data_IF_260845661041
#
_entry.id   IF_260845661041
#
_cell.length_a   1.000
_cell.length_b   1.000
_cell.length_c   1.000
_cell.angle_alpha   90.00
_cell.angle_beta   90.00
_cell.angle_gamma   90.00
#
_symmetry.space_group_name_H-M   'P 1'
#
loop_
_entity.id
_entity.type
_entity.pdbx_description
1 polymer ?
#
# COMPACT_ATOMS: atom_id res chain seq x y z
N UNK A 1 -15.74 -1.19 -41.32
CA UNK A 1 -16.57 -1.69 -40.66
C UNK A 1 -15.40 -1.41 -39.14
N UNK A 2 -15.56 -0.59 -38.28
CA UNK A 2 -14.95 -0.61 -37.20
C UNK A 2 -15.25 -1.77 -36.11
N UNK A 3 -14.40 -2.43 -35.81
CA UNK A 3 -14.58 -3.35 -34.41
C UNK A 3 -14.28 -2.08 -33.26
N UNK A 4 -16.10 -2.13 -32.65
CA UNK A 4 -15.95 -1.38 -31.63
C UNK A 4 -15.56 -2.74 -30.76
N UNK A 5 -14.37 -2.02 -29.83
CA UNK A 5 -13.71 -3.12 -28.91
C UNK A 5 -14.97 -3.05 -27.47
N UNK A 6 -15.31 -4.20 -27.41
CA UNK A 6 -15.77 -4.89 -26.27
C UNK A 6 -15.38 -4.40 -25.26
N UNK A 7 -15.58 -2.81 -24.49
CA UNK A 7 -14.71 -2.63 -23.30
C UNK A 7 -14.94 -3.33 -22.17
N UNK A 8 -14.25 -4.23 -21.92
CA UNK A 8 -14.68 -5.37 -20.64
C UNK A 8 -15.06 -4.49 -19.97
N UNK A 9 -15.96 -4.30 -19.07
CA UNK A 9 -16.45 -3.44 -17.96
C UNK A 9 -15.97 -5.01 -16.53
N UNK A 10 -15.25 -5.37 -16.47
CA UNK A 10 -14.74 -6.51 -16.07
C UNK A 10 -12.99 -6.71 -15.70
N UNK A 11 -12.71 -6.81 -14.57
CA UNK A 11 -11.63 -7.23 -14.53
C UNK A 11 -11.34 -8.47 -13.74
N UNK A 12 -10.83 -9.54 -14.95
CA UNK A 12 -10.28 -10.75 -15.25
C UNK A 12 -9.42 -11.36 -13.91
N UNK A 13 -9.97 -12.36 -12.73
CA UNK A 13 -8.88 -12.87 -12.07
C UNK A 13 -8.31 -13.63 -12.59
N UNK A 14 -8.87 -14.71 -13.76
CA UNK A 14 -8.69 -16.36 -13.62
C UNK A 14 -9.40 -16.59 -14.38
N UNK A 15 -9.37 -18.06 -14.45
CA UNK A 15 -10.31 -19.10 -15.22
C UNK A 15 -10.69 -20.22 -14.29
N UNK A 16 -11.86 -19.97 -14.47
CA UNK A 16 -12.08 -20.99 -13.35
C UNK A 16 -12.79 -22.17 -14.51
N UNK A 17 -13.63 -23.80 -13.53
CA UNK A 17 -13.81 -24.81 -14.63
C UNK A 17 -14.65 -24.44 -15.61
N UNK A 18 -13.82 -24.93 -16.91
CA UNK A 18 -14.95 -25.29 -18.06
C UNK A 18 -13.99 -23.86 -19.52
N UNK A 19 -12.55 -23.55 -19.25
CA UNK A 19 -12.28 -22.04 -19.10
C UNK A 19 -12.83 -20.76 -18.98
N UNK A 20 -14.19 -20.90 -18.28
CA UNK A 20 -14.95 -19.69 -18.13
C UNK A 20 -13.92 -18.59 -17.03
N UNK A 21 -14.11 -16.86 -18.04
CA UNK A 21 -12.78 -16.53 -17.06
C UNK A 21 -14.05 -16.16 -15.55
N UNK A 22 -12.94 -16.08 -14.43
CA UNK A 22 -13.34 -15.61 -12.98
C UNK A 22 -13.14 -14.14 -13.28
N UNK A 23 -14.34 -13.43 -12.41
CA UNK A 23 -14.05 -11.85 -13.06
C UNK A 23 -14.61 -11.51 -11.78
N UNK A 24 -14.08 -9.50 -11.50
CA UNK A 24 -15.36 -8.87 -10.69
C UNK A 24 -15.56 -7.64 -11.77
N UNK A 25 -16.61 -7.61 -11.89
CA UNK A 25 -17.45 -6.58 -12.07
C UNK A 25 -17.22 -5.21 -11.56
N UNK A 26 -16.92 -4.29 -12.76
CA UNK A 26 -16.47 -2.83 -12.27
C UNK A 26 -16.99 -2.38 -11.09
N UNK A 27 -18.37 -2.12 -11.36
CA UNK A 27 -19.44 -1.69 -9.97
C UNK A 27 -18.63 -2.34 -8.59
N UNK A 28 -18.07 -3.38 -8.61
CA UNK A 28 -17.75 -4.15 -7.49
C UNK A 28 -16.53 -4.05 -7.12
N UNK A 29 -15.52 -3.75 -7.93
CA UNK A 29 -13.97 -3.22 -7.57
C UNK A 29 -13.89 -1.93 -6.63
N UNK A 30 -14.96 -1.18 -6.68
CA UNK A 30 -14.69 0.07 -5.76
C UNK A 30 -15.58 -0.65 -4.51
N UNK A 31 -15.45 -1.73 -4.30
CA UNK A 31 -15.55 -2.54 -3.09
C UNK A 31 -14.57 -2.87 -2.63
N UNK A 32 -13.72 -2.90 -2.71
CA UNK A 32 -12.11 -3.13 -3.04
C UNK A 32 -12.00 -4.60 -2.82
N UNK A 33 -10.56 -5.20 -2.88
CA UNK A 33 -10.13 -5.99 -2.66
C UNK A 33 -8.82 -6.66 -1.72
N UNK A 34 -9.19 -7.81 -1.56
CA UNK A 34 -8.39 -8.41 -0.54
C UNK A 34 -7.47 -9.42 -1.27
N UNK A 35 -5.38 -9.31 -1.86
CA UNK A 35 -5.41 -10.67 -2.01
C UNK A 35 -4.56 -11.08 -0.92
N UNK A 36 -4.74 -12.56 -0.49
CA UNK A 36 -4.13 -12.60 0.59
C UNK A 36 -3.23 -14.50 0.02
N UNK A 37 -1.81 -14.51 0.54
CA UNK A 37 -0.98 -14.86 0.31
C UNK A 37 0.23 -15.49 0.45
N UNK A 38 0.93 -16.40 1.26
CA UNK A 38 2.38 -16.38 1.59
C UNK A 38 2.96 -15.81 0.80
N UNK A 39 4.69 -15.29 1.22
CA UNK A 39 6.02 -14.98 0.37
C UNK A 39 5.97 -16.07 -0.86
N UNK A 40 5.92 -15.89 -2.03
CA UNK A 40 6.16 -16.54 -3.26
C UNK A 40 5.05 -16.92 -3.95
N UNK A 41 3.38 -16.59 -3.48
CA UNK A 41 2.47 -17.29 -3.95
C UNK A 41 2.00 -16.10 -5.34
N UNK A 42 2.98 -15.89 -5.69
CA UNK A 42 2.53 -14.60 -6.95
C UNK A 42 1.81 -13.58 -6.73
N UNK A 43 1.71 -13.12 -5.47
CA UNK A 43 1.30 -11.84 -4.84
C UNK A 43 1.65 -10.20 -6.07
N UNK A 44 3.06 -9.88 -6.07
CA UNK A 44 3.77 -8.99 -6.72
C UNK A 44 3.83 -9.07 -8.17
N UNK A 45 4.37 -10.72 -8.45
CA UNK A 45 4.81 -11.13 -10.00
C UNK A 45 3.79 -11.54 -10.65
N UNK A 46 2.36 -11.97 -10.58
CA UNK A 46 1.64 -12.57 -11.09
C UNK A 46 0.30 -11.99 -11.04
N UNK A 47 -0.19 -11.59 -9.51
CA UNK A 47 -1.49 -11.00 -9.50
C UNK A 47 -1.83 -9.79 -9.84
N UNK A 48 -0.33 -8.54 -9.44
CA UNK A 48 -0.83 -7.77 -9.30
C UNK A 48 -0.18 -6.81 -10.87
N UNK A 49 0.44 -7.52 -11.74
CA UNK A 49 0.71 -7.11 -13.24
C UNK A 49 -0.09 -7.51 -13.95
N UNK A 50 -0.88 -8.76 -14.11
CA UNK A 50 -2.04 -8.99 -14.52
C UNK A 50 -3.40 -8.22 -14.23
N UNK A 51 -3.20 -7.66 -12.99
CA UNK A 51 -4.45 -6.72 -12.96
C UNK A 51 -4.49 -5.24 -13.20
N UNK A 52 -2.94 -4.79 -13.33
CA UNK A 52 -2.82 -3.58 -13.54
C UNK A 52 -2.93 -3.46 -15.10
N UNK A 53 -2.35 -4.69 -15.33
CA UNK A 53 -2.58 -4.54 -17.14
C UNK A 53 -4.01 -4.74 -17.70
N UNK A 54 -4.42 -5.11 -17.00
CA UNK A 54 -6.26 -4.89 -17.85
C UNK A 54 -6.80 -3.15 -17.62
N UNK A 55 -6.30 -2.66 -16.55
CA UNK A 55 -6.18 -1.24 -16.07
C UNK A 55 -5.42 -0.37 -17.26
N UNK A 56 -4.34 -0.46 -17.19
CA UNK A 56 -3.22 0.32 -18.22
C UNK A 56 -4.42 0.30 -19.56
N UNK A 57 -4.98 -1.00 -20.14
CA UNK A 57 -5.13 -1.29 -21.48
C UNK A 57 -6.68 -0.74 -21.61
N UNK A 58 -7.70 -0.37 -20.47
CA UNK A 58 -8.86 0.50 -20.02
C UNK A 58 -8.40 2.19 -20.02
N UNK A 59 -7.98 2.73 -20.92
CA UNK A 59 -7.80 3.93 -20.78
C UNK A 59 -8.90 4.79 -20.30
N UNK A 60 -10.33 4.00 -19.75
CA UNK A 60 -11.34 5.08 -19.04
C UNK A 60 -11.09 5.54 -17.32
N UNK A 61 -9.87 4.32 -17.25
CA UNK A 61 -9.62 4.74 -15.53
C UNK A 61 -7.95 4.74 -15.30
N UNK A 62 -7.98 5.72 -14.00
CA UNK A 62 -6.40 5.70 -13.67
C UNK A 62 -5.99 4.58 -12.83
N UNK A 63 -4.59 4.82 -12.96
CA UNK A 63 -4.27 3.95 -11.26
C UNK A 63 -3.04 4.14 -10.99
N UNK A 64 -2.65 3.89 -9.26
CA UNK A 64 -1.74 4.41 -8.61
C UNK A 64 -1.49 2.92 -7.84
N UNK A 65 -0.17 2.74 -7.82
CA UNK A 65 0.70 1.43 -7.47
C UNK A 65 1.32 1.72 -6.54
N UNK A 66 2.03 1.30 -5.34
CA UNK A 66 2.48 1.25 -4.28
C UNK A 66 2.86 -0.42 -4.22
N UNK A 67 4.62 -0.55 -4.22
CA UNK A 67 5.44 -1.42 -4.66
C UNK A 67 6.56 -1.72 -3.96
N UNK A 68 6.89 -2.60 -3.29
CA UNK A 68 7.94 -2.76 -2.44
C UNK A 68 9.27 -3.06 -3.28
N UNK A 69 8.95 -3.97 -4.54
CA UNK A 69 9.94 -4.89 -5.28
C UNK A 69 10.30 -3.40 -6.93
N UNK A 70 11.58 -3.21 -6.36
CA UNK A 70 11.90 -2.32 -8.24
C UNK A 70 12.04 -3.06 -9.39
N UNK A 71 12.24 -4.58 -9.25
CA UNK A 71 12.16 -5.08 -10.47
C UNK A 71 10.58 -4.96 -11.30
N UNK A 72 9.79 -5.25 -9.97
CA UNK A 72 8.27 -5.36 -10.64
C UNK A 72 7.47 -3.76 -10.72
N UNK A 73 8.32 -2.61 -10.32
CA UNK A 73 8.13 -1.28 -10.13
C UNK A 73 8.49 -0.62 -11.70
N UNK A 74 9.75 -1.23 -12.27
CA UNK A 74 10.10 -1.00 -13.04
C UNK A 74 9.28 -1.64 -14.63
N UNK A 75 8.82 -2.85 -14.24
CA UNK A 75 8.03 -3.47 -15.35
C UNK A 75 6.70 -2.90 -15.72
N UNK A 76 6.29 -2.66 -14.02
CA UNK A 76 5.24 -2.06 -14.19
C UNK A 76 5.06 -0.66 -14.95
N UNK A 77 6.03 0.07 -14.87
CA UNK A 77 6.59 1.56 -15.71
C UNK A 77 6.75 1.46 -17.24
N UNK A 78 7.52 0.10 -17.68
CA UNK A 78 7.69 -0.35 -18.42
C UNK A 78 6.27 -0.64 -19.83
N UNK A 79 5.55 -1.41 -18.91
CA UNK A 79 3.75 -2.15 -19.25
C UNK A 79 3.27 -1.23 -19.64
N UNK A 80 3.33 0.05 -18.58
CA UNK A 80 2.27 1.55 -18.77
C UNK A 80 2.89 2.14 -19.87
N UNK A 81 4.31 2.31 -20.51
CA UNK A 81 4.80 3.07 -21.48
C UNK A 81 4.64 2.66 -22.76
N UNK A 82 4.33 1.25 -22.69
CA UNK A 82 3.94 0.31 -23.64
C UNK A 82 2.88 0.43 -24.19
N UNK A 83 1.74 0.20 -23.15
CA UNK A 83 0.19 0.92 -23.60
C UNK A 83 -0.07 2.21 -24.09
N UNK A 84 1.09 3.49 -24.22
CA UNK A 84 0.80 4.29 -24.55
C UNK A 84 0.19 5.08 -23.58
N UNK A 85 0.13 5.04 -21.81
CA UNK A 85 -0.55 5.80 -20.89
C UNK A 85 0.56 6.83 -20.18
N UNK A 86 -0.20 8.10 -20.29
CA UNK A 86 0.66 8.84 -19.45
C UNK A 86 1.14 8.33 -17.94
N UNK A 87 2.56 8.37 -17.50
CA UNK A 87 3.03 7.55 -16.31
C UNK A 87 4.01 8.21 -15.79
N UNK A 88 4.20 8.72 -14.78
CA UNK A 88 5.02 9.11 -13.58
C UNK A 88 5.08 7.55 -12.77
N UNK A 89 6.46 7.70 -12.27
CA UNK A 89 7.61 7.02 -11.55
C UNK A 89 7.72 7.73 -10.59
N UNK A 90 7.43 7.79 -9.11
CA UNK A 90 7.88 8.28 -7.67
C UNK A 90 8.75 7.42 -7.23
N UNK A 91 10.25 7.54 -6.88
CA UNK A 91 11.02 7.11 -6.30
C UNK A 91 11.76 7.94 -5.52
N UNK A 92 11.23 8.32 -4.27
CA UNK A 92 11.69 9.29 -3.30
C UNK A 92 13.68 9.40 -3.41
N UNK A 93 14.22 8.13 -3.66
CA UNK A 93 15.97 8.50 -3.42
C UNK A 93 16.17 8.89 -4.94
N UNK A 94 15.68 9.15 -5.74
CA UNK A 94 15.87 9.51 -7.01
C UNK A 94 16.22 11.41 -7.31
N UNK A 95 15.53 11.76 -6.18
CA UNK A 95 15.20 13.08 -6.17
C UNK A 95 15.58 13.97 -5.00
N UNK A 96 16.14 14.97 -5.29
CA UNK A 96 16.23 15.72 -3.64
C UNK A 96 15.05 16.40 -3.14
N UNK A 97 13.87 15.99 -3.75
CA UNK A 97 12.62 16.17 -3.19
C UNK A 97 12.35 14.87 -2.27
N UNK A 98 12.14 14.30 -2.73
CA UNK A 98 11.79 12.69 -2.62
C UNK A 98 12.79 12.25 -1.08
N UNK A 99 14.28 12.98 -1.18
CA UNK A 99 14.94 12.69 -0.60
C UNK A 99 14.85 12.94 0.40
N UNK A 100 14.25 14.74 0.74
CA UNK A 100 14.15 15.40 1.75
C UNK A 100 12.17 15.00 2.84
N UNK A 101 11.91 14.26 1.68
CA UNK A 101 9.97 13.31 2.07
C UNK A 101 10.76 12.28 2.58
N UNK A 102 11.73 11.16 2.29
CA UNK A 102 12.28 10.39 3.28
C UNK A 102 12.67 11.11 4.91
N UNK A 103 13.30 11.76 4.69
CA UNK A 103 14.42 12.74 5.94
C UNK A 103 13.21 13.33 7.08
N UNK A 104 12.14 13.92 6.37
CA UNK A 104 11.61 14.59 7.29
C UNK A 104 10.40 13.58 8.22
N UNK A 105 10.25 14.46 8.99
CA UNK A 105 9.14 13.62 10.35
C UNK A 105 8.30 14.10 10.18
N UNK A 106 7.72 14.77 10.00
CA UNK A 106 6.57 16.13 10.08
C UNK A 106 5.55 15.97 8.32
N UNK A 107 4.68 15.76 8.21
CA UNK A 107 3.81 15.94 6.94
C UNK A 107 3.21 16.70 6.96
N UNK A 108 3.49 17.46 5.39
CA UNK A 108 3.40 18.43 4.57
C UNK A 108 2.61 18.14 3.54
N UNK A 109 1.33 18.31 3.09
CA UNK A 109 0.31 18.09 1.89
C UNK A 109 1.12 18.76 1.10
N UNK A 110 1.33 20.19 0.80
CA UNK A 110 1.36 21.23 -0.06
C UNK A 110 3.06 20.65 -0.49
N UNK A 111 3.88 20.54 0.09
CA UNK A 111 4.94 19.71 -0.18
C UNK A 111 5.23 18.16 -1.22
N UNK A 112 4.72 17.77 -0.63
CA UNK A 112 4.19 16.16 -1.46
C UNK A 112 3.51 16.71 -2.59
N UNK A 113 2.43 17.66 -2.95
CA UNK A 113 1.90 17.42 -4.05
C UNK A 113 2.61 18.86 -4.98
N UNK A 114 3.35 19.51 -4.66
CA UNK A 114 4.30 20.66 -5.32
C UNK A 114 5.47 20.33 -5.91
N UNK A 115 6.16 19.19 -4.95
CA UNK A 115 7.24 18.95 -5.28
C UNK A 115 7.85 17.09 -5.90
N UNK A 116 6.94 16.93 -4.80
CA UNK A 116 6.93 15.04 -5.16
C UNK A 116 5.88 14.43 -6.25
N UNK A 117 4.99 14.50 -5.60
CA UNK A 117 3.69 14.01 -6.50
C UNK A 117 2.21 14.62 -6.50
N UNK A 118 1.89 15.58 -7.90
CA UNK A 118 0.13 16.00 -7.91
C UNK A 118 -0.69 14.48 -8.02
N UNK A 119 -1.21 14.00 -6.86
CA UNK A 119 -2.27 12.95 -6.98
C UNK A 119 -3.70 13.17 -7.14
N UNK A 120 -3.91 14.94 -7.29
CA UNK A 120 -5.12 15.57 -7.97
C UNK A 120 -5.15 15.54 -9.26
N UNK A 121 -4.19 16.16 -9.97
CA UNK A 121 -4.12 15.96 -11.47
C UNK A 121 -4.27 14.30 -11.49
N UNK A 122 -2.83 13.41 -11.23
CA UNK A 122 -2.96 11.97 -11.79
C UNK A 122 -4.27 11.48 -11.34
N UNK A 123 -5.14 11.99 -10.44
CA UNK A 123 -6.31 11.34 -10.68
C UNK A 123 -7.59 11.62 -11.62
N UNK A 124 -7.54 12.69 -11.73
CA UNK A 124 -8.18 13.45 -12.37
C UNK A 124 -8.35 13.11 -13.92
N UNK A 125 -6.87 13.26 -14.44
CA UNK A 125 -6.12 12.89 -15.97
C UNK A 125 -6.18 11.41 -16.05
N UNK A 126 -6.81 10.40 -15.17
CA UNK A 126 -6.28 8.55 -15.48
C UNK A 126 -4.90 8.65 -15.28
N UNK A 127 -3.93 9.43 -15.29
CA UNK A 127 -2.59 9.34 -15.24
C UNK A 127 -2.27 7.62 -14.53
N UNK A 128 -0.99 7.01 -14.88
CA UNK A 128 -1.01 5.98 -14.29
C UNK A 128 0.57 6.60 -13.12
N UNK A 129 0.46 6.45 -11.90
CA UNK A 129 1.38 6.24 -10.80
C UNK A 129 2.53 5.73 -10.41
N UNK A 130 3.32 4.90 -10.22
CA UNK A 130 3.73 4.07 -9.78
C UNK A 130 4.98 4.86 -8.80
N UNK A 131 5.05 3.96 -7.37
CA UNK A 131 5.52 4.36 -6.30
C UNK A 131 6.13 3.37 -5.55
N UNK A 132 7.65 2.98 -6.11
CA UNK A 132 8.94 2.13 -5.94
C UNK A 132 8.98 3.02 -4.11
N UNK A 133 8.60 1.92 -3.23
CA UNK A 133 8.18 2.15 -1.71
C UNK A 133 9.79 2.20 -0.91
N UNK A 134 10.81 1.70 -1.78
CA UNK A 134 12.08 1.62 -1.32
C UNK A 134 12.30 0.77 0.08
N UNK A 135 11.61 0.02 0.46
CA UNK A 135 11.23 -0.17 1.90
C UNK A 135 12.91 -1.04 2.39
N UNK A 136 13.16 -1.95 1.04
CA UNK A 136 14.53 -2.81 1.33
C UNK A 136 16.16 -2.18 1.03
N UNK A 137 15.85 -0.59 0.94
CA UNK A 137 16.64 0.56 0.56
C UNK A 137 16.96 1.14 1.74
N UNK A 138 15.79 1.60 2.23
CA UNK A 138 15.44 2.85 3.62
C UNK A 138 14.83 2.55 4.45
N UNK A 139 14.13 1.41 4.67
CA UNK A 139 13.38 0.90 6.23
C UNK A 139 12.71 1.63 7.22
N UNK A 140 12.96 2.33 8.50
CA UNK A 140 11.55 3.00 8.29
C UNK A 140 11.44 4.46 7.82
N UNK A 141 12.60 5.20 7.22
CA UNK A 141 12.42 6.25 6.62
C UNK A 141 11.51 6.03 5.28
N UNK A 142 11.53 4.96 4.65
CA UNK A 142 11.31 4.87 3.40
C UNK A 142 9.51 3.98 3.73
N UNK A 143 9.09 4.24 5.29
CA UNK A 143 7.58 3.41 5.15
C UNK A 143 7.16 4.63 5.94
N UNK A 144 7.95 6.23 6.58
CA UNK A 144 7.63 7.36 6.55
C UNK A 144 7.24 8.32 5.38
N UNK A 145 7.85 8.27 4.46
CA UNK A 145 7.79 8.87 3.57
C UNK A 145 7.01 7.84 2.43
N UNK A 146 6.64 6.26 2.40
CA UNK A 146 5.40 6.13 1.95
C UNK A 146 3.91 6.16 2.89
N UNK A 147 4.23 6.77 3.78
CA UNK A 147 2.84 6.90 4.53
C UNK A 147 2.57 8.23 4.13
N UNK A 148 3.60 9.00 4.08
CA UNK A 148 3.18 10.37 3.31
C UNK A 148 2.14 10.59 1.80
N UNK A 149 2.94 10.02 1.29
CA UNK A 149 2.43 9.62 -0.30
C UNK A 149 0.70 8.77 -0.11
N UNK A 150 0.56 7.89 0.75
CA UNK A 150 -0.49 7.63 1.12
C UNK A 150 -1.40 8.60 1.58
N UNK A 151 -1.17 9.21 2.56
CA UNK A 151 -1.90 10.23 2.93
C UNK A 151 -2.17 11.28 2.11
N UNK A 152 -1.34 11.41 1.30
CA UNK A 152 -1.24 12.59 0.18
C UNK A 152 -2.24 12.24 -1.42
N UNK A 153 -2.38 11.14 -1.03
CA UNK A 153 -3.23 10.15 -2.10
C UNK A 153 -4.90 10.16 -1.74
N UNK A 154 -5.07 9.90 -0.60
CA UNK A 154 -6.17 9.98 0.08
C UNK A 154 -6.69 11.68 -0.02
N UNK A 155 -6.57 12.54 0.04
CA UNK A 155 -6.54 13.72 0.49
C UNK A 155 -6.67 14.20 -1.26
N UNK A 156 -6.16 14.20 -2.22
CA UNK A 156 -6.82 14.38 -3.16
C UNK A 156 -7.70 13.34 -3.86
N UNK A 157 -7.56 12.27 -3.48
CA UNK A 157 -8.90 11.63 -3.77
C UNK A 157 -10.11 11.85 -3.21
N UNK A 158 -10.35 12.39 -1.84
CA UNK A 158 -11.40 12.94 -1.21
C UNK A 158 -12.01 13.84 -1.63
N UNK A 159 -11.12 14.82 -2.25
CA UNK A 159 -11.21 16.47 -2.95
C UNK A 159 -12.01 16.18 -4.73
N UNK A 160 -11.21 15.06 -5.69
CA UNK A 160 -11.61 14.90 -6.76
C UNK A 160 -13.25 14.10 -6.79
N UNK A 161 -13.48 13.11 -5.50
CA UNK A 161 -14.48 12.66 -5.97
C UNK A 161 -16.35 13.23 -5.87
N UNK A 162 -15.86 15.00 -5.89
CA UNK A 162 -16.99 15.87 -5.62
C UNK A 162 -17.61 15.36 -6.97
N UNK A 163 -16.75 15.28 -8.02
CA UNK A 163 -16.98 15.16 -9.57
C UNK A 163 -17.93 13.78 -10.06
N UNK A 164 -17.29 12.34 -9.13
CA UNK A 164 -17.91 11.47 -9.04
C UNK A 164 -17.62 10.79 -10.49
N UNK A 165 -16.54 11.21 -11.08
CA UNK A 165 -16.17 11.30 -13.17
C UNK A 165 -15.22 10.43 -13.11
N UNK A 166 -13.88 9.81 -12.14
CA UNK A 166 -13.51 9.28 -12.40
C UNK A 166 -12.67 8.08 -11.56
N UNK A 167 -12.97 7.05 -12.45
CA UNK A 167 -12.58 5.86 -11.88
C UNK A 167 -11.01 5.85 -11.44
N UNK A 168 -10.39 5.51 -10.70
CA UNK A 168 -9.08 4.79 -10.22
C UNK A 168 -8.95 3.92 -9.39
N UNK A 169 -7.86 2.78 -9.56
CA UNK A 169 -7.64 1.89 -8.66
C UNK A 169 -6.55 2.04 -8.21
N UNK A 170 -6.60 1.89 -7.14
CA UNK A 170 -5.26 1.92 -6.34
C UNK A 170 -4.82 0.53 -5.87
N UNK A 171 -3.44 0.10 -5.82
CA UNK A 171 -3.01 -1.00 -5.98
C UNK A 171 -1.79 -1.21 -4.44
N UNK A 172 -2.08 -1.82 -3.40
CA UNK A 172 -0.31 -1.13 -2.07
C UNK A 172 -0.19 -2.72 -1.65
N UNK A 173 1.35 -2.78 -2.59
CA UNK A 173 1.86 -4.39 -2.06
C UNK A 173 2.36 -4.43 -0.48
N UNK A 174 2.83 -5.64 -0.06
CA UNK A 174 2.91 -5.57 1.35
C UNK A 174 2.31 -4.79 2.66
N UNK A 175 0.84 -4.55 2.42
CA UNK A 175 -0.16 -3.64 2.82
C UNK A 175 -0.05 -3.26 4.06
N UNK A 176 0.48 -4.56 5.06
CA UNK A 176 0.77 -4.76 6.11
C UNK A 176 1.16 -3.62 7.14
N UNK A 177 2.39 -2.93 6.11
CA UNK A 177 3.32 -1.79 6.68
C UNK A 177 2.80 -0.46 7.10
N UNK A 178 1.55 -0.52 6.28
CA UNK A 178 1.09 0.63 5.50
C UNK A 178 -0.33 0.76 6.40
N UNK A 179 -1.20 -0.17 6.86
CA UNK A 179 -2.81 0.12 7.01
C UNK A 179 -3.10 0.69 7.44
N UNK A 180 -2.52 1.28 8.39
CA UNK A 180 -3.00 2.80 9.05
C UNK A 180 -3.34 3.91 8.14
N UNK A 181 -2.94 3.85 6.65
CA UNK A 181 -2.90 5.08 5.50
C UNK A 181 -3.74 4.63 4.89
N UNK A 182 -4.07 3.05 4.80
CA UNK A 182 -4.99 2.13 3.76
C UNK A 182 -6.34 2.39 4.31
N UNK A 183 -6.55 1.76 5.69
CA UNK A 183 -7.89 2.08 6.18
C UNK A 183 -9.25 3.21 5.86
N UNK A 184 -8.18 4.26 5.92
CA UNK A 184 -9.10 5.33 6.05
C UNK A 184 -9.64 5.63 4.56
N UNK A 185 -9.12 4.42 3.78
CA UNK A 185 -9.55 4.56 1.85
C UNK A 185 -10.40 3.30 1.71
N UNK A 186 -10.51 2.33 2.55
CA UNK A 186 -11.50 1.50 2.55
C UNK A 186 -12.58 1.92 3.08
N UNK A 187 -12.39 2.73 4.31
CA UNK A 187 -14.16 3.18 4.89
C UNK A 187 -14.82 4.07 3.72
N UNK A 188 -14.52 4.46 2.57
CA UNK A 188 -15.27 5.46 1.65
C UNK A 188 -15.57 4.08 0.05
N UNK A 189 -15.62 2.82 0.47
CA UNK A 189 -15.93 1.50 -0.80
C UNK A 189 -17.43 1.94 -1.21
N UNK A 190 -17.33 1.56 -2.81
CA UNK A 190 -18.46 2.20 -2.98
C UNK A 190 -19.54 3.78 -3.05
N UNK A 191 -18.78 4.58 -1.96
CA UNK A 191 -19.57 5.89 -2.30
C UNK A 191 -18.90 6.87 -3.44
N UNK A 192 -17.62 5.79 -3.68
CA UNK A 192 -16.46 7.25 -4.17
C UNK A 192 -16.24 5.65 -5.39
N UNK A 193 -15.48 6.61 -6.34
CA UNK A 193 -14.87 6.12 -7.66
C UNK A 193 -13.55 5.67 -7.73
N UNK A 194 -12.76 5.35 -6.04
CA UNK A 194 -11.79 4.63 -6.01
C UNK A 194 -11.92 2.94 -5.24
N UNK A 195 -11.51 2.19 -6.28
CA UNK A 195 -11.50 0.84 -5.62
C UNK A 195 -9.76 0.77 -5.30
N UNK A 196 -9.08 0.03 -4.37
CA UNK A 196 -8.12 -0.38 -3.54
C UNK A 196 -8.25 -2.06 -3.41
N UNK A 197 -6.70 -2.29 -3.85
CA UNK A 197 -6.31 -3.67 -3.76
C UNK A 197 -5.35 -3.64 -2.81
N UNK A 198 -5.62 -4.58 -1.72
CA UNK A 198 -4.72 -4.66 -0.90
C UNK A 198 -3.66 -5.83 -0.70
N UNK A 199 -2.39 -6.48 -0.75
CA UNK A 199 -1.76 -7.36 -0.47
C UNK A 199 -1.44 -7.86 0.52
N UNK A 200 -1.80 -8.82 1.11
CA UNK A 200 -1.42 -9.59 2.49
C UNK A 200 -0.68 -10.35 2.44
N UNK A 201 0.23 -10.81 3.28
CA UNK A 201 1.16 -12.07 3.39
C UNK A 201 -0.23 -13.34 3.69
N UNK A 202 -0.39 -12.49 5.32
CA UNK A 202 -1.18 -13.48 6.44
C UNK A 202 -2.30 -12.53 7.45
N UNK A 203 -3.24 -12.58 7.58
CA UNK A 203 -4.17 -12.18 8.23
C UNK A 203 -3.45 -12.38 10.06
N UNK A 204 -2.54 -12.87 10.15
CA UNK A 204 -1.78 -12.63 11.57
C UNK A 204 -1.00 -11.66 11.63
N UNK A 205 -0.21 -11.06 10.72
CA UNK A 205 0.26 -9.87 10.63
C UNK A 205 -0.82 -8.66 11.61
N UNK A 206 -2.08 -8.75 11.66
CA UNK A 206 -2.85 -7.69 11.87
C UNK A 206 -3.14 -7.65 13.00
N UNK A 207 -3.75 -6.53 14.09
CA UNK A 207 -4.53 -6.65 14.73
C UNK A 207 -6.01 -6.78 14.70
N UNK A 208 -6.99 -7.21 15.56
CA UNK A 208 -8.11 -7.45 15.20
C UNK A 208 -9.14 -6.48 15.14
N UNK A 209 -8.68 -5.08 15.47
CA UNK A 209 -9.53 -3.97 14.56
C UNK A 209 -9.24 -3.86 13.47
N UNK A 210 -7.78 -4.00 12.68
CA UNK A 210 -7.52 -4.28 11.30
C UNK A 210 -8.39 -5.35 10.65
N UNK A 211 -8.80 -6.22 11.10
CA UNK A 211 -9.14 -7.49 10.55
C UNK A 211 -10.84 -7.28 10.59
N UNK A 212 -11.16 -6.58 11.39
CA UNK A 212 -12.76 -6.41 11.46
C UNK A 212 -13.29 -5.07 10.37
N UNK A 213 -12.00 -4.19 10.48
CA UNK A 213 -12.30 -3.26 9.56
C UNK A 213 -12.07 -3.97 7.70
N UNK A 214 -11.43 -4.69 7.59
CA UNK A 214 -11.27 -4.96 6.52
C UNK A 214 -12.68 -6.27 6.07
N UNK A 215 -13.00 -6.88 7.12
CA UNK A 215 -14.11 -7.86 6.96
C UNK A 215 -15.27 -7.09 6.22
N UNK A 216 -14.81 -5.93 7.48
CA UNK A 216 -16.63 -4.83 7.32
C UNK A 216 -16.62 -4.43 6.01
N UNK A 217 -15.11 -3.44 5.45
CA UNK A 217 -14.82 -3.03 4.02
C UNK A 217 -14.87 -3.29 2.61
N UNK A 218 -14.03 -4.44 2.98
CA UNK A 218 -13.61 -5.32 1.74
C UNK A 218 -14.78 -6.42 1.26
N UNK A 219 -15.41 -6.54 0.15
CA UNK A 219 -16.26 -7.26 -0.12
C UNK A 219 -15.79 -8.01 -1.35
N UNK A 220 -14.79 -7.82 -2.27
CA UNK A 220 -13.88 -8.80 -2.69
C UNK A 220 -12.68 -9.78 -2.01
N UNK A 221 -12.25 -10.77 -2.06
CA UNK A 221 -11.66 -11.66 -1.54
C UNK A 221 -10.58 -12.91 -2.38
N UNK A 222 -9.40 -12.49 -2.63
CA UNK A 222 -8.84 -13.73 -3.68
C UNK A 222 -7.48 -13.97 -2.24
N UNK A 223 -7.54 -16.15 -2.37
CA UNK A 223 -7.26 -16.58 -1.40
C UNK A 223 -5.93 -17.41 -2.27
N UNK A 224 -4.69 -16.53 -2.28
CA UNK A 224 -3.62 -17.48 -3.07
C UNK A 224 -3.35 -18.96 -2.11
N UNK A 225 -2.66 -19.73 -3.22
CA UNK A 225 -1.91 -21.12 -2.27
C UNK A 225 -0.83 -20.38 -0.89
N UNK A 226 -0.67 -21.48 -0.47
CA UNK A 226 0.42 -21.28 0.67
C UNK A 226 0.23 -20.72 1.81
N UNK A 227 -0.98 -20.70 2.02
CA UNK A 227 -1.78 -20.25 3.31
C UNK A 227 -1.65 -20.77 4.78
N UNK A 228 -1.48 -19.65 6.22
CA UNK A 228 -1.43 -20.65 7.28
C UNK A 228 -2.55 -20.80 7.64
N UNK A 229 -2.37 -22.01 8.48
CA UNK A 229 -3.63 -22.75 9.08
C UNK A 229 -4.82 -21.92 9.31
N UNK A 230 -4.16 -20.83 10.19
CA UNK A 230 -5.42 -19.95 10.79
C UNK A 230 -6.23 -18.62 9.90
N UNK A 231 -5.46 -18.94 8.71
CA UNK A 231 -5.98 -18.22 7.59
C UNK A 231 -6.93 -18.99 6.45
N UNK A 232 -6.22 -20.32 6.65
CA UNK A 232 -7.39 -20.80 6.35
C UNK A 232 -8.41 -21.67 6.39
N UNK A 233 -8.67 -21.74 7.91
CA UNK A 233 -9.83 -21.58 8.69
C UNK A 233 -10.41 -20.21 8.77
N UNK A 234 -9.95 -18.94 8.61
CA UNK A 234 -10.96 -18.24 8.37
C UNK A 234 -11.94 -18.41 7.70
N UNK A 235 -11.32 -19.01 6.33
CA UNK A 235 -12.03 -19.35 4.81
C UNK A 235 -12.74 -20.08 5.02
N UNK A 236 -12.73 -21.02 5.94
CA UNK A 236 -14.04 -22.43 6.19
C UNK A 236 -14.99 -21.67 6.89
N UNK A 237 -14.87 -20.45 7.21
CA UNK A 237 -16.14 -19.68 8.01
C UNK A 237 -16.61 -18.76 7.47
N UNK A 238 -15.81 -18.31 6.57
CA UNK A 238 -16.30 -17.54 5.34
C UNK A 238 -16.99 -17.90 4.00
N UNK A 239 -16.67 -19.55 3.16
CA UNK A 239 -16.85 -20.20 2.91
C UNK A 239 -17.33 -21.47 3.44
N UNK A 240 -18.42 -21.72 3.96
CA UNK A 240 -19.10 -22.85 4.38
C UNK A 240 -18.86 -24.03 3.64
N UNK A 241 -18.00 -24.22 2.46
CA UNK A 241 -18.51 -25.33 1.44
C UNK A 241 -16.84 -26.21 1.19
N UNK A 242 -16.11 -25.48 1.80
CA UNK A 242 -14.98 -26.22 1.73
C UNK A 242 -14.09 -26.82 2.80
N UNK A 243 -13.37 -27.87 2.75
CA UNK A 243 -12.53 -28.38 4.19
C UNK A 243 -11.09 -27.39 3.86
N UNK A 244 -10.82 -27.81 5.29
CA UNK A 244 -9.60 -26.94 5.47
C UNK A 244 -7.99 -28.13 4.17
N UNK A 245 -7.93 -29.57 4.61
CA UNK A 245 -6.96 -30.30 3.60
C UNK A 245 -7.53 -29.45 2.33
N UNK A 246 -8.40 -29.45 2.07
CA UNK A 246 -8.63 -28.52 0.28
C UNK A 246 -8.29 -27.66 0.05
N UNK A 247 -8.05 -26.44 1.22
CA UNK A 247 -8.08 -25.17 1.14
C UNK A 247 -6.47 -24.74 1.71
N UNK A 248 -5.44 -26.10 1.94
CA UNK A 248 -3.94 -25.98 2.29
C UNK A 248 -3.72 -26.51 1.24
N UNK A 249 -4.21 -27.58 0.07
CA UNK A 249 -3.23 -28.09 -0.71
C UNK A 249 -3.43 -27.79 -2.30
N UNK A 250 -3.79 -26.89 -2.50
CA UNK A 250 -4.27 -26.34 -3.92
C UNK A 250 -2.83 -26.19 -4.72
N UNK A 251 -2.92 -26.21 -6.35
CA UNK A 251 -1.96 -25.98 -7.16
C UNK A 251 -1.52 -24.78 -7.02
N UNK A 252 -0.11 -24.51 -7.39
CA UNK A 252 0.62 -22.59 -7.24
C UNK A 252 -0.18 -22.04 -7.67
N UNK A 253 -1.10 -21.68 -8.82
CA UNK A 253 -1.77 -20.93 -9.79
C UNK A 253 -3.12 -21.05 -9.64
N UNK A 254 -3.58 -21.96 -8.76
CA UNK A 254 -5.11 -22.14 -7.72
C UNK A 254 -5.23 -21.18 -6.69
N UNK A 255 -6.67 -20.65 -7.16
CA UNK A 255 -6.83 -19.66 -5.79
C UNK A 255 -8.39 -20.05 -5.47
N UNK A 256 -9.38 -19.12 -4.12
CA UNK A 256 -10.00 -19.40 -4.21
C UNK A 256 -10.49 -18.02 -4.01
N UNK A 257 -11.76 -17.62 -4.28
CA UNK A 257 -12.20 -16.19 -4.67
C UNK A 257 -13.23 -15.88 -3.91
N UNK A 258 -14.33 -15.17 -3.54
CA UNK A 258 -15.36 -14.67 -3.20
C UNK A 258 -15.21 -13.05 -3.42
N UNK A 259 -16.19 -12.86 -4.33
CA UNK A 259 -17.02 -11.65 -5.14
C UNK A 259 -18.29 -11.35 -5.04
N UNK A 260 -19.11 -10.21 -5.74
CA UNK A 260 -20.01 -9.93 -5.50
C UNK A 260 -20.67 -9.88 -6.86
N UNK A 261 -21.72 -10.98 -7.16
CA UNK A 261 -22.43 -10.95 -8.67
C UNK A 261 -23.64 -9.76 -8.93
N UNK A 262 -24.17 -9.89 -10.01
CA UNK A 262 -25.15 -8.66 -10.39
C UNK A 262 -25.56 -8.45 -9.53
N UNK A 263 -26.53 -9.30 -8.48
CA UNK A 263 -27.34 -8.78 -7.63
C UNK A 263 -26.87 -7.96 -6.42
N UNK A 264 -25.54 -8.44 -6.16
CA UNK A 264 -24.76 -8.12 -4.95
C UNK A 264 -24.89 -9.29 -3.65
N UNK A 265 -24.95 -10.40 -4.18
CA UNK A 265 -25.13 -11.40 -3.82
C UNK A 265 -23.33 -11.94 -3.29
N UNK A 266 -23.19 -12.68 -2.75
CA UNK A 266 -21.65 -13.11 -2.79
C UNK A 266 -21.81 -14.14 -3.51
N UNK A 267 -20.37 -14.41 -4.72
CA UNK A 267 -20.68 -15.82 -5.18
C UNK A 267 -19.38 -15.74 -5.07
N UNK A 268 -18.98 -17.07 -4.85
CA UNK A 268 -17.43 -18.03 -4.69
C UNK A 268 -17.00 -18.79 -5.28
N UNK A 269 -16.03 -19.39 -5.95
CA UNK A 269 -15.58 -20.35 -6.52
C UNK A 269 -13.18 -20.48 -6.49
N UNK A 270 -13.58 -21.53 -7.63
CA UNK A 270 -12.19 -21.71 -7.60
C UNK A 270 -11.89 -21.16 -9.34
N UNK A 271 -10.22 -20.86 -9.12
CA UNK A 271 -9.93 -20.84 -10.47
C UNK A 271 -8.37 -20.72 -10.42
N UNK A 272 -7.71 -20.50 -11.69
CA UNK A 272 -5.95 -20.90 -11.78
C UNK A 272 -5.96 -19.29 -12.65
N UNK A 273 -5.17 -18.46 -11.82
CA UNK A 273 -4.61 -17.26 -12.42
C UNK A 273 -4.15 -17.61 -13.56
N UNK A 274 -4.41 -16.34 -14.50
CA UNK A 274 -3.82 -15.93 -16.00
C UNK A 274 -2.80 -15.63 -15.60
N UNK A 275 -0.99 -15.82 -15.55
CA UNK A 275 -0.15 -15.26 -15.47
C UNK A 275 0.69 -14.34 -16.80
N UNK A 276 1.23 -13.50 -17.07
CA UNK A 276 1.21 -12.82 -18.26
C UNK A 276 2.10 -13.28 -19.28
N UNK A 277 1.83 -13.29 -20.34
CA UNK A 277 2.65 -13.66 -21.58
C UNK A 277 4.00 -13.52 -20.92
N UNK A 278 4.67 -14.91 -21.71
CA UNK A 278 6.32 -15.24 -21.17
C UNK A 278 6.77 -14.00 -22.06
N UNK A 279 6.53 -14.31 -23.59
CA UNK A 279 7.11 -13.27 -24.58
C UNK A 279 6.81 -11.74 -24.43
N UNK A 280 5.92 -11.11 -23.30
CA UNK A 280 5.45 -9.72 -22.81
C UNK A 280 5.98 -9.44 -21.59
N UNK A 281 6.41 -10.22 -20.65
CA UNK A 281 7.38 -10.72 -19.70
C UNK A 281 8.72 -10.16 -20.02
N UNK A 282 9.15 -11.20 -21.09
CA UNK A 282 10.88 -10.82 -21.33
C UNK A 282 11.04 -9.55 -22.09
N UNK A 283 9.91 -9.17 -23.04
CA UNK A 283 10.05 -7.93 -24.12
C UNK A 283 10.18 -6.64 -23.07
N UNK A 284 9.90 -6.74 -21.89
CA UNK A 284 8.99 -5.85 -21.02
C UNK A 284 10.77 -5.72 -20.11
N UNK A 285 11.22 -6.95 -19.72
CA UNK A 285 12.34 -7.15 -19.01
C UNK A 285 13.15 -6.39 -19.73
N UNK A 286 13.52 -6.72 -21.27
CA UNK A 286 14.39 -6.11 -21.97
C UNK A 286 14.37 -4.53 -22.53
N UNK A 287 13.59 -4.05 -21.78
CA UNK A 287 12.91 -2.54 -21.91
C UNK A 287 13.46 -1.99 -21.05
N UNK A 288 13.00 -2.16 -19.71
CA UNK A 288 13.56 -2.00 -18.69
C UNK A 288 15.28 -1.38 -18.18
N UNK A 289 16.40 -1.65 -18.57
CA UNK A 289 17.90 -0.98 -18.62
C UNK A 289 17.33 0.06 -19.61
N UNK A 290 16.44 0.70 -20.71
CA UNK A 290 16.43 1.48 -21.06
C UNK A 290 15.24 2.57 -20.86
N UNK A 291 14.62 2.16 -19.94
CA UNK A 291 13.38 2.97 -18.82
C UNK A 291 14.20 3.37 -17.85
N UNK A 292 14.96 3.00 -17.18
CA UNK A 292 16.05 3.41 -16.22
C UNK A 292 17.12 4.38 -16.15
N UNK A 293 17.74 4.33 -17.67
CA UNK A 293 18.34 4.81 -18.17
C UNK A 293 17.96 6.42 -18.45
N UNK A 294 16.66 6.53 -19.22
CA UNK A 294 15.94 7.71 -19.50
C UNK A 294 15.30 8.31 -17.70
N UNK A 295 14.63 7.57 -17.08
CA UNK A 295 14.35 8.02 -15.55
C UNK A 295 15.74 8.61 -14.90
N UNK A 296 16.50 8.48 -14.47
CA UNK A 296 18.44 8.71 -14.07
C UNK A 296 18.45 9.54 -14.72
N UNK A 297 18.22 9.54 -15.85
CA UNK A 297 19.02 10.78 -16.88
C UNK A 297 18.08 12.01 -16.90
N UNK A 298 16.29 12.19 -16.54
CA UNK A 298 15.97 13.22 -16.48
C UNK A 298 16.09 13.72 -14.81
N UNK A 299 16.63 13.22 -14.00
CA UNK A 299 16.51 13.70 -12.66
C UNK A 299 17.49 15.62 -12.86
N UNK A 300 16.48 16.34 -12.42
CA UNK A 300 17.38 17.27 -12.24
C UNK A 300 18.45 17.53 -11.37
N UNK A 301 19.52 17.86 -11.51
CA UNK A 301 20.75 18.43 -10.45
C UNK A 301 20.06 19.61 -9.90
N UNK A 302 19.76 19.70 -8.59
CA UNK A 302 19.15 20.57 -7.50
C UNK A 302 20.29 22.02 -7.91
N UNK A 303 19.75 23.15 -8.50
CA UNK A 303 20.23 24.32 -8.99
C UNK A 303 19.90 24.90 -7.13
N UNK A 304 21.17 25.15 -6.55
CA UNK A 304 20.99 25.17 -4.94
C UNK A 304 20.34 26.88 -4.80
N UNK A 305 19.07 26.82 -4.67
CA UNK A 305 18.15 27.98 -3.85
C UNK A 305 18.97 28.40 -2.78
N UNK A 306 19.49 29.20 -2.62
CA UNK A 306 20.51 30.33 -1.75
C UNK A 306 19.02 30.46 -0.87
N UNK A 307 19.15 29.86 0.50
CA UNK A 307 18.52 29.80 1.27
C UNK A 307 18.99 31.60 1.58
N UNK A 308 18.36 32.67 1.76
CA UNK A 308 18.40 33.97 2.49
C UNK A 308 18.89 33.75 3.98
N UNK A 309 19.76 34.33 4.33
CA UNK A 309 20.04 34.24 5.78
C UNK A 309 19.31 34.58 6.94
N UNK A 310 19.23 33.93 7.53
CA UNK A 310 18.24 34.44 8.84
C UNK A 310 18.75 35.90 9.49
N UNK A 311 17.73 37.25 9.54
CA UNK A 311 17.46 38.08 9.90
C UNK A 311 18.15 38.12 11.34
N UNK A 312 18.89 38.55 11.36
CA UNK A 312 19.51 38.98 13.15
C UNK A 312 18.47 40.23 13.96
N UNK A 313 17.52 39.98 14.41
CA UNK A 313 16.82 40.55 15.32
C UNK A 313 17.58 41.06 16.22
N UNK A 314 17.99 42.61 16.22
CA UNK A 314 18.49 43.08 17.29
C UNK A 314 17.73 43.41 18.45
N UNK A 315 17.48 42.01 19.81
CA UNK A 315 16.88 43.09 21.41
C UNK A 315 17.28 43.46 21.80
N UNK A 316 17.12 44.43 22.07
CA UNK A 316 17.46 45.58 23.21
C UNK A 316 17.19 45.10 24.73
N UNK A 317 17.98 45.53 25.43
CA UNK A 317 17.72 45.72 26.91
C UNK A 317 16.84 46.27 28.16
N UNK A 318 16.16 45.50 28.33
CA UNK A 318 15.34 45.70 30.12
C UNK A 318 15.17 44.43 30.44
N UNK A 319 14.71 44.06 32.02
CA UNK A 319 15.53 44.71 32.59
C UNK A 319 15.72 43.68 34.02
N UNK A 320 15.76 43.93 35.24
CA UNK A 320 16.00 43.68 36.75
C UNK A 320 15.35 42.51 37.03
N UNK A 321 15.53 41.68 37.09
CA UNK A 321 15.77 40.26 38.62
C UNK A 321 14.13 40.37 39.32
N UNK A 322 13.69 39.56 39.83
CA UNK A 322 14.77 38.45 40.71
C UNK A 322 14.23 36.75 40.86
N UNK A 323 15.86 35.88 41.46
CA UNK A 323 15.59 35.21 41.68
C UNK A 323 14.59 33.96 42.71
N UNK A 324 14.03 33.53 42.62
CA UNK A 324 13.62 31.85 43.15
C UNK A 324 14.38 30.59 43.08
N UNK A 325 14.63 30.15 44.25
CA UNK A 325 15.01 28.72 44.62
C UNK A 325 14.05 27.65 44.72
N UNK A 326 14.26 26.60 43.93
CA UNK A 326 12.93 25.66 44.16
C UNK A 326 14.46 24.39 44.36
N UNK A 327 13.83 23.35 45.43
CA UNK A 327 14.34 22.43 46.61
C UNK A 327 14.48 21.31 45.33
N UNK A 328 15.79 20.88 45.72
CA UNK A 328 16.21 19.25 45.14
C UNK A 328 15.76 18.45 46.45
N UNK A 329 15.15 16.95 45.86
CA UNK A 329 14.53 16.14 46.23
C UNK A 329 15.55 14.80 46.05
N UNK A 330 16.00 14.10 47.13
CA UNK A 330 16.91 13.02 46.60
C UNK A 330 16.50 11.18 46.35
N UNK A 331 17.06 10.82 45.41
CA UNK A 331 16.73 9.38 44.46
C UNK A 331 16.33 8.56 46.14
N UNK A 332 15.16 7.60 46.45
CA UNK A 332 14.84 6.55 47.22
C UNK A 332 15.60 5.69 46.60
N UNK A 333 16.24 4.60 47.42
CA UNK A 333 16.78 3.70 46.99
C UNK A 333 16.25 2.53 47.02
N UNK A 334 16.57 1.04 46.65
CA UNK A 334 16.55 -0.31 46.50
C UNK A 334 16.00 -0.63 47.78
N UNK A 335 15.20 -1.21 48.10
CA UNK A 335 15.59 -2.82 48.99
C UNK A 335 14.64 -3.80 48.48
N UNK A 336 15.48 -4.81 48.59
CA UNK A 336 14.94 -6.43 48.09
C UNK A 336 13.78 -7.20 48.88
N UNK A 337 13.24 -7.52 48.63
CA UNK A 337 12.20 -9.11 48.83
C UNK A 337 12.28 -9.58 47.65
N UNK A 338 12.70 -11.09 47.84
CA UNK A 338 12.46 -12.43 46.78
C UNK A 338 10.82 -12.92 47.07
N UNK A 339 10.58 -13.68 45.81
CA UNK A 339 9.58 -14.87 46.08
C UNK A 339 10.11 -15.29 44.99
N UNK A 340 9.88 -16.58 44.78
CA UNK A 340 10.12 -17.34 43.21
C UNK A 340 9.06 -18.63 43.02
N UNK A 341 8.37 -18.27 42.21
CA UNK A 341 7.45 -19.31 41.63
C UNK A 341 7.57 -19.54 40.07
N UNK A 342 7.98 -20.91 39.93
CA UNK A 342 8.55 -21.47 38.37
C UNK A 342 7.21 -21.26 37.21
N UNK A 343 7.51 -20.90 36.30
CA UNK A 343 6.50 -21.19 34.66
C UNK A 343 7.86 -21.11 33.90
N UNK A 344 7.86 -22.23 33.14
CA UNK A 344 8.69 -22.90 32.09
C UNK A 344 8.80 -21.45 30.77
N UNK A 345 9.43 -20.83 30.33
CA UNK A 345 9.35 -20.42 29.11
C UNK A 345 10.01 -21.28 28.17
N UNK A 346 8.32 -21.40 27.08
CA UNK A 346 8.85 -21.73 25.81
C UNK A 346 9.65 -20.34 25.09
N UNK A 347 10.80 -20.56 24.31
CA UNK A 347 11.45 -20.00 23.78
C UNK A 347 10.19 -19.36 22.58
N UNK A 348 9.80 -18.26 22.36
CA UNK A 348 9.31 -17.56 21.00
C UNK A 348 10.44 -18.37 20.17
N UNK A 349 10.65 -18.42 18.58
CA UNK A 349 11.37 -18.02 17.66
C UNK A 349 11.62 -16.53 17.56
N UNK A 350 13.15 -16.60 16.67
CA UNK A 350 13.56 -15.48 17.09
C UNK A 350 12.59 -14.21 15.88
N UNK A 351 12.23 -14.94 14.77
CA UNK A 351 11.83 -13.99 14.29
C UNK A 351 10.46 -13.64 14.23
N UNK A 352 10.08 -14.29 15.19
CA UNK A 352 8.31 -13.74 16.14
C UNK A 352 8.89 -12.10 16.25
N UNK A 353 9.87 -12.06 17.45
CA UNK A 353 10.08 -11.08 18.18
C UNK A 353 10.96 -10.22 17.20
N UNK A 354 11.35 -9.90 16.26
CA UNK A 354 11.56 -9.04 15.40
C UNK A 354 10.38 -8.02 14.95
N UNK A 355 9.46 -8.96 14.25
CA UNK A 355 8.14 -8.41 13.89
C UNK A 355 7.61 -7.76 14.59
N UNK A 356 7.34 -8.05 16.06
CA UNK A 356 6.62 -7.57 17.29
C UNK A 356 7.45 -6.29 18.11
N UNK A 357 8.85 -6.34 17.50
CA UNK A 357 9.41 -5.27 18.09
C UNK A 357 9.47 -3.87 16.90
N UNK A 358 8.69 -4.23 15.71
CA UNK A 358 9.25 -4.17 14.59
C UNK A 358 7.24 -2.75 14.51
N UNK A 359 6.60 -4.05 14.76
CA UNK A 359 5.86 -3.36 14.50
C UNK A 359 5.01 -2.50 16.10
N UNK A 360 5.88 -2.52 17.12
CA UNK A 360 5.51 -1.92 18.13
C UNK A 360 6.39 -0.56 18.02
N UNK A 361 7.37 -0.47 17.54
CA UNK A 361 8.12 0.72 17.14
C UNK A 361 7.00 1.57 15.73
N UNK A 362 6.75 0.91 14.82
CA UNK A 362 5.46 1.63 13.77
C UNK A 362 4.48 2.53 14.77
N UNK A 363 4.11 1.75 16.14
CA UNK A 363 3.31 2.26 17.15
C UNK A 363 3.39 3.73 17.48
N UNK A 364 4.99 3.71 17.91
CA UNK A 364 5.04 4.63 18.26
C UNK A 364 5.54 6.03 17.73
N UNK A 365 5.93 5.39 16.18
CA UNK A 365 5.38 6.13 15.45
C UNK A 365 4.53 7.11 14.85
N UNK A 366 3.53 6.40 14.99
CA UNK A 366 2.08 7.08 14.47
C UNK A 366 1.51 7.65 15.87
N UNK A 367 2.10 8.07 17.19
CA UNK A 367 1.93 8.62 18.28
C UNK A 367 2.63 9.71 17.91
N UNK A 368 3.70 10.25 17.51
CA UNK A 368 4.72 11.07 17.03
C UNK A 368 4.03 11.69 15.60
N UNK A 369 3.37 11.28 14.95
CA UNK A 369 3.54 12.00 13.18
C UNK A 369 1.85 12.80 13.61
N UNK A 370 0.95 12.56 14.73
CA UNK A 370 -0.10 12.96 14.80
C UNK A 370 0.09 14.07 16.25
N UNK A 371 1.31 14.51 17.13
CA UNK A 371 1.71 14.80 17.57
C UNK A 371 0.41 16.32 18.48
N UNK A 372 -0.25 15.78 19.67
CA UNK A 372 -1.17 16.71 20.65
C UNK A 372 -1.29 17.64 20.10
N UNK A 373 -2.41 18.29 19.27
CA UNK A 373 -3.12 19.46 19.05
C UNK A 373 -4.24 20.02 20.52
N UNK A 374 -3.33 19.19 21.38
CA UNK A 374 -4.42 19.84 22.93
C UNK A 374 -4.03 21.40 22.58
N UNK A 375 -4.76 22.32 21.94
CA UNK A 375 -4.99 23.57 22.25
C UNK A 375 -6.22 24.42 21.50
N UNK A 376 -6.99 24.71 21.92
CA UNK A 376 -8.39 25.11 21.11
C UNK A 376 -8.92 25.23 19.85
#
# INVERSE_FOLDING_TARGET
MKLERVVNDQLIIGNADKQRPAYIREENRFKHLLVLGTKGSGKSEIVLPSFFKQDIENKRVGATVFVGDRETAMMMYSLAKRNNREVQLVKPSLTASGMLLLENEHYDYRYVRENVIDFERAIRKKEIVIVDMEFDENQEEAIRGTAFLLTAFREAYVKENESKSTPHFLYVDNSHLYLPYVLPILFSGGDYTVGCTIFLESRNLLNDNEKAIIDSFIRNKMFLTGLTVEDARYITEDIYERELPYILNRDYLEFIYLTLDSKGKRANGVAKLNPLEKELVESLRISVPRHRGNVLRNEVKPEPKIVSKPVEVEAKTSDVLPSVQVPTVPPLNEKNSSDQKNKKKRSEPKVVRTVKQEVKRHVVILDNLFGDDDEF
#
